data_IF_725889223434
#
_entry.id   IF_725889223434
#
_cell.length_a   1.000
_cell.length_b   1.000
_cell.length_c   1.000
_cell.angle_alpha   90.00
_cell.angle_beta   90.00
_cell.angle_gamma   90.00
#
_symmetry.space_group_name_H-M   'P 1'
#
loop_
_entity.id
_entity.type
_entity.pdbx_description
1 polymer ?
#
# COMPACT_ATOMS: atom_id res chain seq x y z
N UNK A 1 8.74 -9.92 12.14
CA UNK A 1 8.89 -9.26 11.38
C UNK A 1 9.76 -8.02 11.24
N UNK A 2 10.51 -7.69 10.06
CA UNK A 2 11.50 -6.98 9.30
C UNK A 2 11.75 -5.85 10.00
N UNK A 3 10.37 -5.01 10.53
CA UNK A 3 10.83 -3.79 10.69
C UNK A 3 9.83 -3.49 12.26
N UNK A 4 10.52 -2.91 12.61
CA UNK A 4 9.42 -2.45 14.57
C UNK A 4 9.29 -1.30 14.05
N UNK A 5 8.08 -0.62 13.92
CA UNK A 5 7.56 0.35 13.75
C UNK A 5 7.42 0.76 15.03
N UNK A 6 7.59 2.14 15.24
CA UNK A 6 7.52 3.05 16.73
C UNK A 6 6.83 4.23 16.01
N UNK A 7 6.05 5.00 16.79
CA UNK A 7 5.08 5.94 17.19
C UNK A 7 5.44 7.42 17.71
N UNK A 8 5.28 8.76 17.46
CA UNK A 8 5.77 9.38 18.47
C UNK A 8 5.18 9.58 19.68
N UNK A 9 6.27 9.85 20.53
CA UNK A 9 5.43 9.75 22.09
C UNK A 9 5.76 8.21 22.46
N UNK A 10 5.76 7.15 22.13
CA UNK A 10 6.17 6.06 22.11
C UNK A 10 7.11 5.14 23.34
N UNK A 11 7.44 4.85 23.98
CA UNK A 11 7.81 4.46 24.80
C UNK A 11 8.96 3.15 24.22
N UNK A 12 10.40 3.46 24.13
CA UNK A 12 11.27 2.74 23.43
C UNK A 12 12.59 2.14 24.39
N UNK A 13 12.32 2.32 25.08
CA UNK A 13 13.11 1.57 26.52
C UNK A 13 13.33 2.75 27.91
N UNK A 14 13.69 1.95 28.86
CA UNK A 14 13.44 2.24 30.67
C UNK A 14 14.57 1.82 30.69
N UNK A 15 15.14 3.00 31.96
CA UNK A 15 16.65 2.83 32.36
C UNK A 15 15.77 1.60 33.80
N UNK A 16 16.73 0.36 33.98
CA UNK A 16 16.20 0.09 35.46
C UNK A 16 17.66 -0.09 36.44
N UNK A 17 17.41 0.19 37.65
CA UNK A 17 18.75 -0.31 38.48
C UNK A 17 18.68 -1.64 37.99
N UNK A 18 19.66 -2.37 38.21
CA UNK A 18 20.23 -4.06 38.44
C UNK A 18 19.31 -4.82 38.59
N UNK A 19 19.15 -4.30 40.03
CA UNK A 19 18.79 -4.60 41.18
C UNK A 19 17.03 -5.43 41.08
N UNK A 20 16.60 -4.49 40.04
CA UNK A 20 14.90 -4.82 39.65
C UNK A 20 14.92 -5.47 38.32
N UNK A 21 15.96 -5.70 37.95
CA UNK A 21 15.76 -6.67 36.64
C UNK A 21 15.65 -7.91 37.45
N UNK A 22 14.70 -8.83 36.73
CA UNK A 22 14.09 -10.10 37.01
C UNK A 22 14.48 -11.19 35.71
N UNK A 23 14.75 -10.78 34.46
CA UNK A 23 15.02 -11.55 33.19
C UNK A 23 15.80 -12.16 33.16
N UNK A 24 15.82 -13.56 32.66
CA UNK A 24 16.57 -14.65 32.72
C UNK A 24 17.75 -14.49 31.84
N UNK A 25 18.01 -13.50 31.43
CA UNK A 25 18.78 -13.69 30.34
C UNK A 25 18.99 -11.76 30.25
N UNK A 26 20.73 -11.34 31.04
CA UNK A 26 21.14 -10.22 30.91
C UNK A 26 22.14 -10.13 29.63
N UNK A 27 21.57 -9.88 28.44
CA UNK A 27 22.42 -9.49 27.37
C UNK A 27 23.19 -8.65 27.76
N UNK A 28 24.45 -8.22 27.71
CA UNK A 28 25.76 -7.23 27.94
C UNK A 28 26.09 -6.49 27.00
N UNK A 29 25.09 -6.07 26.32
CA UNK A 29 25.31 -5.24 25.31
C UNK A 29 23.94 -4.01 25.89
N UNK A 30 23.14 -4.52 26.94
CA UNK A 30 22.34 -3.26 27.05
C UNK A 30 22.26 -3.01 29.18
N UNK A 31 23.85 -3.14 29.08
CA UNK A 31 24.41 -3.62 30.94
C UNK A 31 25.44 -2.13 30.59
N UNK A 32 25.06 -0.77 31.36
CA UNK A 32 25.82 0.10 31.42
C UNK A 32 26.41 0.27 32.55
N UNK A 33 27.94 0.73 32.70
CA UNK A 33 28.14 1.33 34.14
C UNK A 33 27.92 2.37 34.45
N UNK A 34 27.32 3.32 33.76
CA UNK A 34 27.29 4.74 34.29
C UNK A 34 25.54 4.51 33.59
N UNK A 35 23.95 5.12 34.36
CA UNK A 35 22.87 5.42 34.05
C UNK A 35 22.41 6.67 33.17
N UNK A 36 23.47 6.80 31.99
CA UNK A 36 23.07 7.90 30.91
C UNK A 36 21.96 6.91 29.96
N UNK A 37 20.82 7.40 29.75
CA UNK A 37 20.23 7.20 28.90
C UNK A 37 20.62 7.34 27.54
N UNK A 38 20.16 6.32 26.47
CA UNK A 38 21.08 5.36 25.28
C UNK A 38 20.14 6.21 23.90
N UNK A 39 20.03 7.53 24.42
CA UNK A 39 19.26 8.70 23.43
C UNK A 39 20.03 8.75 21.84
N UNK A 40 19.58 8.25 20.99
CA UNK A 40 19.68 8.50 19.58
C UNK A 40 19.06 9.53 18.64
N UNK A 41 19.28 9.22 17.26
CA UNK A 41 18.73 10.45 16.46
C UNK A 41 17.14 9.95 16.55
N UNK A 42 16.02 11.44 16.75
CA UNK A 42 14.78 10.98 16.62
C UNK A 42 14.48 10.39 18.07
N UNK A 43 15.06 10.52 19.07
CA UNK A 43 14.46 10.05 20.45
C UNK A 43 14.89 10.96 21.54
N UNK A 44 14.35 10.46 22.65
CA UNK A 44 14.00 11.87 23.64
C UNK A 44 14.06 11.23 24.99
N UNK A 45 14.63 11.77 25.98
CA UNK A 45 13.70 11.34 27.35
C UNK A 45 11.97 11.81 27.57
N UNK A 46 11.76 10.78 28.30
CA UNK A 46 10.49 11.46 29.01
C UNK A 46 9.98 12.15 29.40
N UNK A 47 8.64 13.43 28.98
CA UNK A 47 8.71 14.25 30.07
C UNK A 47 8.49 14.05 31.33
N UNK A 48 7.78 13.14 31.81
CA UNK A 48 7.48 13.10 33.60
C UNK A 48 8.32 11.73 33.83
N UNK A 49 9.67 11.12 33.15
CA UNK A 49 9.95 10.10 33.43
C UNK A 49 11.10 9.96 32.85
N UNK A 50 11.89 11.39 33.54
CA UNK A 50 13.70 10.77 32.81
C UNK A 50 14.51 9.30 32.90
N UNK A 51 13.71 8.80 33.20
CA UNK A 51 14.69 7.47 32.79
C UNK A 51 14.35 6.31 31.83
N UNK A 52 13.09 6.81 31.30
CA UNK A 52 12.52 6.80 29.62
C UNK A 52 13.01 6.96 28.52
N UNK A 53 13.19 6.72 27.81
CA UNK A 53 13.65 7.26 25.91
C UNK A 53 12.27 7.49 25.34
N UNK A 54 11.47 8.13 24.67
CA UNK A 54 10.46 8.22 24.00
C UNK A 54 11.54 8.49 22.21
N UNK A 55 10.19 8.01 21.48
CA UNK A 55 10.07 8.34 19.97
C UNK A 55 10.18 9.92 19.76
N UNK A 56 10.73 10.43 19.31
CA UNK A 56 10.38 11.85 18.74
C UNK A 56 9.83 11.84 17.60
N UNK A 57 9.73 10.79 16.70
CA UNK A 57 9.08 10.75 15.47
C UNK A 57 8.24 9.63 15.00
N UNK A 58 7.03 8.97 13.81
CA UNK A 58 6.46 7.97 13.16
C UNK A 58 8.00 7.48 12.77
N UNK A 59 8.08 5.98 12.51
CA UNK A 59 9.01 5.80 12.27
C UNK A 59 9.56 3.79 12.48
N UNK A 60 10.59 3.61 12.63
CA UNK A 60 11.19 2.29 12.63
C UNK A 60 12.33 1.92 14.17
N UNK A 61 12.51 1.75 15.14
CA UNK A 61 13.49 1.75 15.62
C UNK A 61 14.25 1.07 15.48
N UNK A 62 15.75 0.97 16.01
CA UNK A 62 17.08 0.50 15.75
C UNK A 62 18.24 0.83 16.83
N UNK A 63 18.98 -0.39 17.48
CA UNK A 63 19.94 0.23 18.04
C UNK A 63 21.36 -0.11 17.52
N UNK A 64 21.93 1.10 17.59
CA UNK A 64 23.79 1.24 17.04
C UNK A 64 24.42 1.84 17.93
N UNK A 65 25.88 1.73 17.99
CA UNK A 65 26.67 2.33 19.06
C UNK A 65 26.38 2.91 20.19
N UNK A 66 25.57 1.88 20.72
CA UNK A 66 25.07 1.96 21.87
C UNK A 66 24.09 2.84 22.34
N UNK A 67 23.26 3.46 21.29
CA UNK A 67 22.62 4.16 21.25
C UNK A 67 21.20 4.10 20.43
N UNK A 68 20.10 4.04 20.75
CA UNK A 68 18.40 3.91 20.46
C UNK A 68 18.16 5.27 19.29
N UNK A 69 18.00 4.59 17.92
CA UNK A 69 17.47 5.97 17.05
C UNK A 69 16.33 5.18 16.32
N UNK A 70 15.77 6.12 16.08
CA UNK A 70 14.04 6.14 15.06
C UNK A 70 14.73 6.65 13.77
N UNK A 71 14.22 5.91 12.67
CA UNK A 71 14.62 6.41 11.24
C UNK A 71 12.97 6.94 10.84
N UNK A 72 12.85 7.47 10.28
CA UNK A 72 11.48 8.47 9.79
C UNK A 72 11.41 7.52 7.80
N UNK A 73 12.69 7.02 7.45
CA UNK A 73 12.36 6.57 6.40
C UNK A 73 13.06 4.89 6.02
N UNK A 74 12.28 3.98 5.37
CA UNK A 74 12.47 2.77 5.65
C UNK A 74 13.17 2.76 4.07
N UNK A 75 14.59 2.13 3.97
CA UNK A 75 15.17 2.02 3.01
C UNK A 75 15.41 0.46 2.39
N UNK A 76 14.73 -0.26 1.77
CA UNK A 76 15.02 -1.64 0.79
C UNK A 76 15.45 -1.17 -0.09
N UNK A 77 17.00 -2.34 0.02
CA UNK A 77 18.28 -2.23 -0.98
C UNK A 77 18.23 -3.10 -2.13
N UNK A 78 16.78 -4.13 -1.87
CA UNK A 78 17.06 -5.51 -2.65
C UNK A 78 15.09 -5.10 -3.38
N UNK A 79 15.02 -6.70 -3.55
CA UNK A 79 13.14 -6.41 -4.21
C UNK A 79 12.02 -6.67 -3.25
N UNK A 80 11.19 -6.07 -3.33
CA UNK A 80 10.12 -6.53 -2.10
C UNK A 80 9.85 -8.10 -2.58
N UNK A 81 10.07 -9.14 -2.03
CA UNK A 81 9.80 -10.28 -2.29
C UNK A 81 9.59 -11.65 -1.11
N UNK A 82 10.31 -13.23 -1.11
CA UNK A 82 10.26 -13.61 -0.26
C UNK A 82 11.05 -13.78 1.06
N UNK A 83 12.35 -13.00 0.63
CA UNK A 83 13.15 -12.93 1.29
C UNK A 83 12.68 -11.33 2.24
N UNK A 84 11.98 -10.62 1.80
CA UNK A 84 11.90 -9.40 2.53
C UNK A 84 10.37 -9.32 3.30
N UNK A 85 9.59 -10.12 2.56
CA UNK A 85 7.75 -10.60 2.79
C UNK A 85 7.44 -9.26 2.31
N UNK A 86 5.73 -8.75 3.06
CA UNK A 86 5.49 -7.59 2.86
C UNK A 86 5.78 -6.77 3.59
N UNK A 87 5.74 -5.71 3.44
CA UNK A 87 6.03 -4.35 3.87
C UNK A 87 5.39 -3.47 4.34
N UNK A 88 5.19 -3.29 5.68
CA UNK A 88 3.92 -2.32 6.66
C UNK A 88 4.68 -1.06 7.08
N UNK A 89 4.72 -0.08 6.82
CA UNK A 89 5.64 1.03 7.96
C UNK A 89 5.29 2.57 7.57
N UNK A 90 5.20 2.84 8.40
CA UNK A 90 3.97 4.00 9.06
C UNK A 90 5.00 5.32 8.36
N UNK A 91 6.76 5.58 8.18
CA UNK A 91 7.12 6.24 7.23
C UNK A 91 7.14 6.07 5.61
N UNK A 92 7.91 7.09 5.33
CA UNK A 92 8.40 6.70 3.98
C UNK A 92 9.57 5.26 3.39
N UNK A 93 8.64 5.04 2.52
CA UNK A 93 9.87 4.08 1.69
C UNK A 93 10.16 4.00 0.61
N UNK A 94 11.54 3.81 0.87
CA UNK A 94 12.35 3.49 -0.62
C UNK A 94 12.72 2.13 -0.55
N UNK A 95 11.89 1.86 -2.17
CA UNK A 95 12.70 0.38 -2.52
C UNK A 95 13.05 0.61 -3.80
N UNK A 96 14.69 -0.03 -3.38
CA UNK A 96 15.85 0.20 -5.03
C UNK A 96 15.87 -0.43 -6.05
N UNK A 97 14.73 -1.55 -5.91
CA UNK A 97 14.46 -2.74 -6.67
C UNK A 97 13.11 -2.95 -7.17
N UNK A 98 12.96 -3.88 -6.71
CA UNK A 98 11.36 -4.16 -7.86
C UNK A 98 10.78 -4.99 -6.54
N UNK A 99 9.03 -4.42 -6.78
CA UNK A 99 8.36 -5.64 -5.80
C UNK A 99 7.11 -6.31 -6.66
N UNK A 100 8.06 -7.62 -6.19
CA UNK A 100 7.61 -8.86 -6.84
C UNK A 100 5.92 -9.10 -7.13
N UNK A 101 5.73 -9.98 -7.28
CA UNK A 101 4.30 -10.22 -7.49
C UNK A 101 3.58 -10.86 -6.27
N UNK A 102 2.09 -10.48 -6.06
CA UNK A 102 1.58 -11.06 -4.96
C UNK A 102 2.03 -10.36 -3.47
N UNK A 103 3.12 -9.86 -3.78
CA UNK A 103 3.40 -8.96 -2.65
C UNK A 103 2.76 -7.97 -1.91
N UNK A 104 2.81 -7.30 -0.88
CA UNK A 104 1.93 -6.04 -0.70
C UNK A 104 3.42 -4.94 0.30
N UNK A 105 3.20 -3.88 -0.17
CA UNK A 105 3.76 -2.67 0.48
C UNK A 105 2.60 -1.63 0.45
N UNK A 106 2.88 -0.79 2.15
CA UNK A 106 2.47 0.09 3.18
C UNK A 106 3.15 1.19 3.74
N UNK A 107 3.29 1.96 3.19
CA UNK A 107 3.62 3.21 3.61
C UNK A 107 3.29 4.81 3.30
N UNK A 108 3.38 5.77 3.84
CA UNK A 108 3.28 6.96 3.64
C UNK A 108 3.52 7.05 2.62
N UNK A 109 4.76 7.88 1.82
CA UNK A 109 5.16 8.19 0.48
C UNK A 109 5.89 7.00 -0.12
N UNK A 110 6.08 6.47 -1.01
CA UNK A 110 6.60 5.21 -1.32
C UNK A 110 7.11 5.33 -2.69
N UNK A 111 8.27 5.32 -2.73
CA UNK A 111 9.21 5.65 -3.97
C UNK A 111 9.62 4.26 -4.47
N UNK A 112 9.42 4.13 -5.64
CA UNK A 112 9.59 2.54 -6.64
C UNK A 112 10.86 2.68 -7.42
N UNK A 113 11.80 2.30 -7.20
CA UNK A 113 13.06 2.61 -8.57
C UNK A 113 13.14 1.54 -10.14
N UNK A 114 12.67 0.43 -9.29
CA UNK A 114 12.53 -0.67 -10.26
C UNK A 114 10.96 -0.84 -11.18
N UNK A 115 10.34 -1.98 -11.14
CA UNK A 115 9.09 -2.08 -11.56
C UNK A 115 8.46 -2.79 -10.03
N UNK A 116 7.18 -2.60 -10.67
CA UNK A 116 5.87 -3.04 -9.76
C UNK A 116 5.48 -3.51 -10.73
N UNK A 117 5.46 -5.40 -10.14
CA UNK A 117 4.86 -6.76 -10.82
C UNK A 117 3.53 -7.18 -10.01
N UNK A 118 2.27 -7.18 -10.48
CA UNK A 118 1.16 -7.74 -9.60
C UNK A 118 1.32 -8.12 -8.63
N UNK A 119 1.59 -6.40 -7.90
CA UNK A 119 1.62 -6.52 -6.87
C UNK A 119 0.71 -5.44 -5.85
N UNK A 120 0.84 -5.37 -4.78
CA UNK A 120 -0.18 -4.44 -3.76
C UNK A 120 0.53 -3.26 -3.44
N UNK A 121 0.32 -1.88 -4.07
CA UNK A 121 1.16 -1.01 -3.04
C UNK A 121 -0.02 0.32 -2.75
N UNK A 122 0.14 0.06 -1.36
CA UNK A 122 -0.65 1.84 -1.13
C UNK A 122 0.49 2.57 -0.22
N UNK A 123 0.01 3.58 -0.39
CA UNK A 123 0.73 4.85 0.26
C UNK A 123 -0.19 5.95 0.68
N UNK A 124 -0.44 6.42 1.64
CA UNK A 124 -1.24 7.35 2.53
C UNK A 124 -0.94 9.15 2.03
N UNK A 125 0.17 8.73 1.16
CA UNK A 125 0.53 10.11 0.53
C UNK A 125 0.79 9.68 -1.09
N UNK A 126 2.14 10.33 -1.58
CA UNK A 126 2.26 10.14 -2.70
C UNK A 126 2.60 8.78 -3.24
N UNK A 127 3.02 8.12 -4.41
CA UNK A 127 3.24 7.16 -5.14
C UNK A 127 4.76 7.30 -6.61
N UNK A 128 5.55 6.79 -6.40
CA UNK A 128 6.18 7.39 -7.07
C UNK A 128 6.91 5.96 -7.98
N UNK A 129 6.48 5.44 -9.25
CA UNK A 129 7.60 4.30 -9.44
C UNK A 129 8.60 4.59 -10.75
N UNK A 130 9.72 4.74 -10.68
CA UNK A 130 10.42 5.11 -12.07
C UNK A 130 10.26 3.85 -13.25
N UNK A 131 10.53 2.80 -12.66
CA UNK A 131 10.30 1.72 -13.99
C UNK A 131 8.85 1.65 -14.24
N UNK A 132 7.81 2.04 -14.01
CA UNK A 132 6.60 1.35 -14.11
C UNK A 132 5.76 0.30 -13.53
N UNK A 133 4.55 -0.11 -13.56
CA UNK A 133 3.88 -1.05 -13.35
C UNK A 133 3.04 -2.33 -14.62
N UNK A 134 3.55 -3.39 -13.87
CA UNK A 134 2.40 -4.17 -14.91
C UNK A 134 1.92 -5.39 -13.86
N UNK A 135 0.80 -5.56 -14.67
CA UNK A 135 -0.30 -6.49 -14.21
C UNK A 135 -0.06 -7.65 -14.84
N UNK A 136 -0.73 -9.00 -14.34
CA UNK A 136 -0.43 -10.35 -14.72
C UNK A 136 -1.46 -10.56 -15.82
N UNK A 137 -1.33 -11.56 -16.83
CA UNK A 137 -2.70 -11.26 -17.97
C UNK A 137 -3.92 -12.05 -17.10
N UNK A 138 -4.73 -11.30 -17.41
CA UNK A 138 -6.21 -11.96 -16.39
C UNK A 138 -6.45 -13.06 -17.38
N UNK A 139 -6.32 -14.19 -16.75
CA UNK A 139 -6.85 -15.50 -17.46
C UNK A 139 -8.17 -15.58 -16.37
N UNK A 140 -9.23 -15.75 -16.77
CA UNK A 140 -10.55 -15.46 -15.73
C UNK A 140 -10.20 -17.50 -15.25
N UNK A 141 -10.33 -17.11 -13.81
CA UNK A 141 -10.58 -18.72 -13.66
C UNK A 141 -11.60 -19.67 -13.99
N UNK A 142 -11.33 -20.80 -14.30
CA UNK A 142 -12.01 -21.80 -15.02
C UNK A 142 -13.04 -21.74 -13.94
N UNK A 143 -14.55 -21.41 -14.81
CA UNK A 143 -16.00 -21.62 -14.59
C UNK A 143 -16.16 -22.90 -13.53
N UNK A 144 -16.22 -22.62 -11.85
CA UNK A 144 -16.35 -23.56 -10.70
C UNK A 144 -17.54 -24.64 -11.27
N UNK A 145 -17.85 -25.84 -11.74
CA UNK A 145 -18.11 -27.06 -12.03
C UNK A 145 -19.74 -27.20 -11.25
N UNK A 146 -20.61 -26.39 -11.77
CA UNK A 146 -21.49 -26.52 -10.87
C UNK A 146 -21.80 -27.84 -9.88
N UNK A 147 -21.77 -27.68 -8.98
CA UNK A 147 -22.29 -28.40 -8.02
C UNK A 147 -21.25 -28.64 -6.31
N UNK A 148 -21.39 -27.69 -5.49
CA UNK A 148 -21.99 -27.82 -4.33
C UNK A 148 -21.91 -26.65 -3.25
N UNK A 149 -23.37 -26.78 -2.94
CA UNK A 149 -24.18 -25.65 -2.31
C UNK A 149 -23.47 -25.50 -0.82
N UNK A 150 -21.97 -25.18 -0.47
CA UNK A 150 -21.51 -24.36 0.62
C UNK A 150 -22.06 -23.21 1.48
N UNK A 151 -22.85 -23.15 2.60
CA UNK A 151 -23.23 -21.89 3.12
C UNK A 151 -21.88 -21.04 3.39
N UNK A 152 -21.81 -19.54 2.85
CA UNK A 152 -21.01 -18.39 2.77
C UNK A 152 -20.59 -18.56 4.29
N UNK A 153 -19.18 -19.02 4.16
CA UNK A 153 -18.54 -18.84 5.44
C UNK A 153 -18.13 -17.16 5.79
N UNK A 154 -17.91 -16.75 7.00
CA UNK A 154 -17.98 -15.03 7.10
C UNK A 154 -16.54 -14.49 6.85
N UNK A 155 -16.64 -13.71 6.43
CA UNK A 155 -15.13 -12.58 6.73
C UNK A 155 -14.13 -12.77 5.55
N UNK A 156 -14.54 -12.99 4.29
CA UNK A 156 -13.22 -11.94 3.41
C UNK A 156 -13.98 -10.38 2.60
N UNK A 157 -13.09 -10.30 3.64
CA UNK A 157 -13.28 -8.64 3.15
C UNK A 157 -12.64 -8.89 1.52
N UNK A 158 -13.84 -8.59 0.50
CA UNK A 158 -13.48 -8.53 -0.71
C UNK A 158 -12.91 -7.36 -1.42
N UNK A 159 -11.47 -7.33 -1.41
CA UNK A 159 -10.32 -6.65 -2.03
C UNK A 159 -10.41 -7.60 -3.57
N UNK A 160 -11.19 -8.38 -3.60
CA UNK A 160 -11.28 -9.35 -5.01
C UNK A 160 -11.56 -8.66 -5.95
N UNK A 161 -10.47 -8.71 -7.09
CA UNK A 161 -11.14 -8.38 -8.27
C UNK A 161 -10.64 -7.33 -9.17
N UNK A 162 -8.99 -8.42 -9.52
CA UNK A 162 -8.83 -8.09 -10.58
C UNK A 162 -7.19 -8.52 -10.43
N UNK A 163 -7.11 -10.15 -11.24
CA UNK A 163 -5.45 -10.11 -10.60
C UNK A 163 -4.55 -9.69 -11.65
N UNK A 164 -4.32 -8.65 -11.10
CA UNK A 164 -3.46 -7.30 -11.69
C UNK A 164 -2.74 -6.53 -10.59
N UNK A 165 -1.49 -5.83 -10.99
CA UNK A 165 -0.88 -4.93 -9.80
C UNK A 165 -2.15 -3.51 -9.56
N UNK A 166 -2.29 -3.62 -8.22
CA UNK A 166 -3.06 -2.21 -7.71
C UNK A 166 -2.45 -1.64 -6.79
N UNK A 167 -2.06 -0.36 -7.48
CA UNK A 167 -1.66 0.93 -6.73
C UNK A 167 -2.90 1.76 -6.20
N UNK A 168 -2.82 2.04 -5.01
CA UNK A 168 -3.63 3.33 -4.46
C UNK A 168 -2.69 4.19 -3.63
N UNK A 169 -2.95 5.12 -3.79
CA UNK A 169 -2.55 6.45 -3.29
C UNK A 169 -3.37 7.21 -2.59
N UNK A 170 -3.49 7.86 -1.64
CA UNK A 170 -4.25 9.41 -1.38
C UNK A 170 -3.57 10.40 -1.18
N UNK A 171 -2.59 10.32 -2.36
CA UNK A 171 -1.89 11.48 -3.10
C UNK A 171 -1.65 11.70 -4.42
N UNK A 172 -0.66 11.87 -5.29
CA UNK A 172 -0.64 11.81 -6.74
C UNK A 172 0.00 10.36 -6.82
N UNK A 173 0.04 10.11 -8.37
CA UNK A 173 0.79 8.60 -8.71
C UNK A 173 1.69 9.29 -10.03
N UNK A 174 3.02 8.72 -10.04
CA UNK A 174 3.50 9.36 -10.81
C UNK A 174 4.53 7.42 -11.47
N UNK A 175 4.24 7.21 -12.19
CA UNK A 175 4.90 6.11 -13.08
C UNK A 175 5.35 6.04 -14.87
N UNK A 176 6.73 5.29 -14.75
CA UNK A 176 6.85 5.20 -16.16
C UNK A 176 6.42 5.06 -17.21
N UNK A 177 5.64 3.66 -16.49
CA UNK A 177 4.22 3.36 -17.77
C UNK A 177 3.72 2.17 -17.02
N UNK A 178 2.19 2.14 -17.49
CA UNK A 178 1.88 1.33 -16.87
C UNK A 178 0.95 0.08 -18.05
N UNK A 179 0.64 -1.64 -17.54
CA UNK A 179 0.35 -2.06 -18.11
C UNK A 179 -0.71 -3.11 -17.27
N UNK A 180 -1.83 -3.04 -17.39
CA UNK A 180 -2.99 -4.22 -16.84
C UNK A 180 -3.01 -3.79 -15.64
N UNK A 181 -2.85 -2.56 -14.73
CA UNK A 181 -2.91 -2.26 -13.14
C UNK A 181 -3.96 -1.44 -13.65
N UNK A 182 -4.42 -1.26 -11.92
CA UNK A 182 -5.63 -0.53 -11.33
C UNK A 182 -4.87 0.58 -10.49
N UNK A 183 -5.19 1.95 -10.88
CA UNK A 183 -4.32 2.82 -10.08
C UNK A 183 -5.66 3.86 -9.69
N UNK A 184 -5.58 3.92 -8.50
CA UNK A 184 -6.25 4.84 -7.41
C UNK A 184 -5.44 5.52 -6.99
N UNK A 185 -5.84 7.08 -7.61
CA UNK A 185 -5.24 8.01 -6.61
C UNK A 185 -6.03 9.02 -6.27
N UNK A 186 -6.45 9.83 -5.20
CA UNK A 186 -7.10 10.91 -4.74
C UNK A 186 -6.88 12.04 -4.94
N UNK A 187 -5.72 12.19 -5.86
CA UNK A 187 -4.52 13.27 -6.27
C UNK A 187 -4.67 12.91 -7.96
N UNK A 188 -3.89 13.66 -8.24
CA UNK A 188 -3.61 13.20 -9.98
C UNK A 188 -2.68 12.13 -10.64
N UNK A 189 -2.46 11.51 -11.32
CA UNK A 189 -2.01 10.60 -12.13
C UNK A 189 -1.60 10.65 -13.42
N UNK A 190 -0.25 10.79 -13.45
CA UNK A 190 0.72 10.89 -14.22
C UNK A 190 1.49 9.37 -14.89
N UNK A 191 1.74 9.29 -16.13
CA UNK A 191 2.45 8.62 -16.82
C UNK A 191 3.32 9.26 -18.51
N UNK A 192 4.46 9.01 -17.46
CA UNK A 192 5.62 9.97 -18.87
C UNK A 192 5.65 8.68 -19.70
N UNK A 193 5.00 7.48 -20.07
CA UNK A 193 4.76 6.96 -20.94
C UNK A 193 3.77 6.45 -21.12
N UNK A 194 4.10 4.80 -21.83
CA UNK A 194 2.48 4.53 -21.96
C UNK A 194 1.58 3.28 -21.59
N UNK A 195 -0.24 4.17 -21.72
CA UNK A 195 -0.73 3.65 -20.36
C UNK A 195 -1.61 2.61 -21.47
N UNK A 196 -1.56 1.32 -21.01
CA UNK A 196 -2.22 -0.29 -21.80
C UNK A 196 -2.90 -0.83 -21.24
N UNK A 197 -4.12 -1.08 -21.60
CA UNK A 197 -5.34 -2.11 -20.83
C UNK A 197 -5.65 -1.59 -19.58
N UNK A 198 -5.10 -0.21 -19.13
CA UNK A 198 -5.02 -0.22 -17.22
C UNK A 198 -6.62 0.47 -17.05
N UNK A 199 -6.80 0.32 -15.81
CA UNK A 199 -7.99 1.38 -15.25
C UNK A 199 -7.37 2.18 -14.31
N UNK A 200 -7.76 3.23 -14.31
CA UNK A 200 -7.39 4.61 -14.06
C UNK A 200 -8.62 5.66 -12.78
N UNK A 201 -8.57 5.67 -11.46
CA UNK A 201 -9.37 6.35 -10.92
C UNK A 201 -8.88 7.80 -10.52
N UNK A 202 -8.59 8.88 -10.99
CA UNK A 202 -8.10 9.59 -10.02
C UNK A 202 -9.32 11.00 -9.91
N UNK A 203 -8.81 11.22 -8.74
CA UNK A 203 -9.58 12.57 -7.73
C UNK A 203 -9.62 13.54 -8.77
N UNK A 204 -8.26 14.46 -8.85
CA UNK A 204 -7.72 14.96 -10.34
C UNK A 204 -7.29 14.91 -11.41
N UNK A 205 -6.15 15.19 -12.17
CA UNK A 205 -5.95 15.15 -13.56
C UNK A 205 -5.08 13.86 -13.56
N UNK A 206 -5.25 13.38 -15.17
CA UNK A 206 -4.70 12.18 -15.55
C UNK A 206 -3.71 13.03 -16.65
N UNK A 207 -2.75 12.54 -16.60
CA UNK A 207 -1.35 13.31 -17.73
C UNK A 207 -1.05 11.84 -18.09
N UNK A 208 -0.94 11.59 -19.59
CA UNK A 208 -0.43 10.52 -20.03
C UNK A 208 0.64 11.04 -21.03
N UNK A 209 1.56 10.87 -21.30
CA UNK A 209 2.63 11.69 -22.29
C UNK A 209 2.98 10.65 -23.30
N UNK A 210 2.89 9.28 -22.98
CA UNK A 210 3.14 8.30 -24.37
C UNK A 210 1.48 7.80 -24.82
N UNK A 211 1.70 6.56 -25.55
CA UNK A 211 0.16 5.87 -25.64
C UNK A 211 -0.55 5.74 -24.54
N UNK A 212 -2.26 6.14 -25.33
CA UNK A 212 -2.84 5.27 -24.13
C UNK A 212 -4.34 4.62 -25.08
N UNK A 213 -4.20 3.29 -24.78
CA UNK A 213 -4.52 2.20 -25.54
C UNK A 213 -5.20 1.15 -24.37
N UNK A 214 -6.84 1.03 -25.00
CA UNK A 214 -7.72 0.08 -23.95
C UNK A 214 -7.82 0.59 -22.43
N UNK A 215 -8.98 0.30 -21.81
CA UNK A 215 -9.20 -0.04 -20.20
C UNK A 215 -9.97 1.00 -19.89
N UNK A 216 -9.86 1.84 -19.10
CA UNK A 216 -11.35 2.83 -18.64
C UNK A 216 -9.99 3.96 -17.82
N UNK A 217 -10.07 5.09 -18.21
CA UNK A 217 -10.12 6.76 -16.76
C UNK A 217 -11.52 6.86 -16.56
N UNK A 218 -11.49 7.40 -15.23
CA UNK A 218 -11.90 7.89 -14.53
C UNK A 218 -11.68 9.18 -13.75
N UNK A 219 -11.60 10.50 -13.96
CA UNK A 219 -11.34 11.87 -13.48
C UNK A 219 -11.87 12.23 -13.38
N UNK A 220 -11.72 12.96 -11.70
CA UNK A 220 -12.39 13.89 -11.48
C UNK A 220 -11.80 15.50 -12.00
N UNK A 221 -10.81 15.73 -12.80
CA UNK A 221 -10.45 16.85 -13.61
C UNK A 221 -10.50 16.61 -14.99
N UNK A 222 -9.89 16.73 -15.24
CA UNK A 222 -8.70 16.69 -17.49
C UNK A 222 -8.25 15.47 -17.33
N UNK A 223 -8.29 14.93 -18.36
CA UNK A 223 -7.37 13.93 -18.49
C UNK A 223 -7.18 14.56 -20.01
N UNK A 224 -5.34 14.62 -19.83
CA UNK A 224 -4.30 15.01 -20.98
C UNK A 224 -3.90 13.73 -21.52
N UNK A 225 -3.75 13.69 -22.82
CA UNK A 225 -3.08 12.51 -24.04
C UNK A 225 -2.21 13.17 -24.62
N UNK A 226 -0.58 13.49 -24.34
CA UNK A 226 0.18 13.89 -25.31
C UNK A 226 0.32 13.28 -26.61
N UNK A 227 0.65 11.85 -26.58
CA UNK A 227 1.26 11.13 -27.69
C UNK A 227 -0.55 10.22 -28.65
N UNK A 228 -0.62 9.11 -28.34
CA UNK A 228 -1.73 8.39 -29.07
C UNK A 228 -2.72 7.68 -28.37
N UNK A 229 -3.88 8.38 -28.75
CA UNK A 229 -4.86 7.78 -28.27
C UNK A 229 -6.05 7.26 -29.10
N UNK A 230 -5.85 5.59 -28.59
CA UNK A 230 -6.68 4.68 -29.70
C UNK A 230 -5.57 3.33 -29.97
N UNK A 231 -5.98 2.18 -30.50
CA UNK A 231 -4.98 1.46 -31.44
C UNK A 231 -5.81 1.06 -33.08
N UNK A 232 -5.10 0.33 -33.68
CA UNK A 232 -5.75 0.05 -35.02
C UNK A 232 -6.64 -1.38 -34.83
N UNK A 233 -6.80 -2.00 -33.27
CA UNK A 233 -7.69 -3.15 -33.12
C UNK A 233 -8.72 -2.80 -32.04
N UNK A 234 -9.53 -2.81 -31.97
CA UNK A 234 -11.30 -3.26 -31.11
C UNK A 234 -10.89 -3.29 -30.00
N UNK A 235 -9.74 -2.42 -29.00
CA UNK A 235 -10.10 -2.28 -27.48
C UNK A 235 -10.49 -1.45 -27.36
N UNK A 236 -11.86 -1.07 -26.79
CA UNK A 236 -12.32 0.07 -26.53
C UNK A 236 -11.37 0.65 -25.90
N UNK A 237 -10.80 2.02 -25.57
CA UNK A 237 -10.46 3.19 -24.50
C UNK A 237 -11.68 3.91 -23.85
N UNK A 238 -12.17 3.80 -22.71
CA UNK A 238 -12.91 4.68 -22.01
C UNK A 238 -12.78 5.73 -21.06
N UNK A 239 -12.87 6.69 -21.64
CA UNK A 239 -12.50 8.14 -20.77
C UNK A 239 -14.08 8.76 -20.15
N UNK A 240 -13.88 8.95 -19.57
CA UNK A 240 -14.92 9.58 -18.27
C UNK A 240 -14.75 10.94 -17.24
N UNK A 241 -14.44 11.70 -17.08
CA UNK A 241 -14.20 13.18 -17.02
C UNK A 241 -15.11 14.00 -16.24
N UNK A 242 -14.82 14.87 -14.83
CA UNK A 242 -15.74 15.74 -14.64
C UNK A 242 -16.67 15.44 -13.09
N UNK A 243 -16.23 14.22 -12.83
CA UNK A 243 -17.48 13.54 -11.52
C UNK A 243 -16.29 12.93 -10.48
N UNK A 244 -16.66 13.00 -9.37
CA UNK A 244 -15.90 12.91 -8.40
C UNK A 244 -15.57 10.75 -8.39
N UNK A 245 -14.37 10.00 -8.94
CA UNK A 245 -14.68 8.82 -9.12
C UNK A 245 -14.64 8.56 -7.64
N UNK A 246 -14.67 8.50 -6.35
CA UNK A 246 -14.16 7.71 -5.78
C UNK A 246 -16.23 7.35 -5.29
N UNK A 247 -16.40 8.43 -5.52
CA UNK A 247 -18.19 8.54 -4.96
C UNK A 247 -18.64 7.47 -5.58
N UNK A 248 -18.30 7.70 -6.75
CA UNK A 248 -19.06 6.58 -8.00
C UNK A 248 -18.45 4.61 -7.67
N UNK A 249 -17.21 4.94 -6.93
CA UNK A 249 -16.72 3.14 -6.47
C UNK A 249 -17.38 2.94 -5.34
N UNK A 250 -17.84 3.89 -4.75
CA UNK A 250 -18.40 3.56 -3.08
C UNK A 250 -20.00 3.26 -3.52
N UNK A 251 -20.30 4.36 -4.06
CA UNK A 251 -21.87 3.61 -5.11
C UNK A 251 -22.11 2.39 -5.17
N UNK A 252 -21.09 1.75 -6.28
CA UNK A 252 -21.16 0.75 -6.32
C UNK A 252 -20.70 -0.56 -6.05
N UNK A 253 -19.94 -0.56 -4.82
CA UNK A 253 -20.03 -1.21 -3.99
C UNK A 253 -21.01 -1.67 -2.63
N UNK A 254 -21.83 0.00 -2.51
CA UNK A 254 -23.26 -0.35 -1.30
C UNK A 254 -24.20 -1.31 -2.33
N UNK A 255 -24.04 -0.54 -3.72
CA UNK A 255 -25.49 -1.34 -4.52
C UNK A 255 -24.87 -2.69 -4.36
N UNK A 256 -24.01 -3.36 -4.81
CA UNK A 256 -23.30 -5.06 -5.09
C UNK A 256 -24.00 -5.27 -3.16
N UNK A 257 -23.54 -4.62 -1.95
CA UNK A 257 -23.95 -5.13 -0.90
C UNK A 257 -25.10 -4.98 -0.65
N UNK A 258 -26.07 -4.33 -0.90
CA UNK A 258 -27.84 -3.80 -0.62
C UNK A 258 -28.34 -5.44 -1.82
N UNK A 259 -27.58 -5.53 -2.74
CA UNK A 259 -28.05 -6.91 -4.16
C UNK A 259 -27.95 -7.73 -3.20
N UNK A 260 -26.85 -8.46 -2.61
CA UNK A 260 -26.30 -9.42 -1.86
C UNK A 260 -26.87 -9.52 -0.51
N UNK A 261 -27.43 -8.78 -0.01
CA UNK A 261 -28.19 -8.84 1.58
C UNK A 261 -29.71 -9.33 1.10
N UNK A 262 -30.15 -8.26 -0.14
CA UNK A 262 -31.69 -8.60 -0.90
C UNK A 262 -31.43 -10.42 -0.94
N UNK A 263 -30.66 -10.70 -1.72
CA UNK A 263 -30.62 -12.13 -1.93
C UNK A 263 -30.48 -12.95 -0.83
N UNK A 264 -29.45 -12.89 0.01
CA UNK A 264 -29.56 -13.41 1.44
C UNK A 264 -30.87 -13.51 2.24
N UNK A 265 -31.24 -12.43 2.29
CA UNK A 265 -32.92 -12.38 2.90
C UNK A 265 -34.07 -12.73 2.42
N UNK A 266 -33.87 -13.25 0.83
CA UNK A 266 -34.98 -14.13 0.47
C UNK A 266 -34.67 -15.44 0.71
N UNK A 267 -33.35 -15.60 0.71
CA UNK A 267 -32.91 -17.45 1.13
C UNK A 267 -33.18 -17.37 2.24
N UNK A 268 -33.10 -16.90 3.37
CA UNK A 268 -33.63 -17.09 4.59
C UNK A 268 -35.03 -17.32 4.34
N UNK A 269 -36.04 -16.18 3.88
CA UNK A 269 -37.19 -16.42 4.05
C UNK A 269 -38.00 -17.23 3.71
N UNK A 270 -37.12 -18.18 2.35
CA UNK A 270 -37.49 -19.33 2.17
C UNK A 270 -37.39 -20.10 2.57
N UNK A 271 -36.10 -20.24 3.57
CA UNK A 271 -36.06 -22.08 4.49
C UNK A 271 -36.54 -21.71 5.68
N UNK A 272 -37.23 -20.38 6.29
CA UNK A 272 -38.60 -20.17 7.13
C UNK A 272 -39.53 -20.52 6.99
N UNK A 273 -39.77 -20.46 5.36
CA UNK A 273 -41.71 -21.31 5.58
C UNK A 273 -41.27 -21.86 4.69
#
# INVERSE_FOLDING_TARGET
GYVQNVVAGQVLAEVLPLEEYTGARRDPRFIRQEPTLPIGANCGPHPENPNKVIALANGYCFYHDGLINVKKMLNVRGHVGFHTGNIFFLGDIAVHADVQTGFKVLGKNILVKGHIESAKVRAHGDLVCLGGAKGADFCPPPSPPQCVEEPPTQAQEEDSTLPGALLDADGDVRLAFCERVQIRARGNVIVDGSCLHSIIYAGGNVIVKGRLMGGAIHAGGTVYVEGRLGGEYTTPTKIVMGYPPFDYLQLQKLETRIRRLKEKAEYLERQAA
#
